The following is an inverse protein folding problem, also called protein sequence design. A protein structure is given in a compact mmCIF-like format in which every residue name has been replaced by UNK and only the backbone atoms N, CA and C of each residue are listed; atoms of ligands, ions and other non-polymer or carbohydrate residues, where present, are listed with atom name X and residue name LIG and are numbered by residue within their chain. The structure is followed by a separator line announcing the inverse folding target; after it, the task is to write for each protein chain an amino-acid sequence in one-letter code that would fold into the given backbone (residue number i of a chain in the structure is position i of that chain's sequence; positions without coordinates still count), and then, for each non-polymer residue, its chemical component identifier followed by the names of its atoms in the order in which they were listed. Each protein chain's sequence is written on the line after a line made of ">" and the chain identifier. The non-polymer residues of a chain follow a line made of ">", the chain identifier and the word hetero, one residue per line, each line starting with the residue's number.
data_IF_055962880102
#
_entry.id   IF_055962880102
#
_cell.length_a   1.000
_cell.length_b   1.000
_cell.length_c   1.000
_cell.angle_alpha   90.00
_cell.angle_beta   90.00
_cell.angle_gamma   90.00
#
_symmetry.space_group_name_H-M   'P 1'
#
loop_
_entity.id
_entity.type
_entity.pdbx_description
1 polymer ?
#
# COMPACT_ATOMS: atom_id res chain seq x y z
N UNK A 1 20.66 4.16 -14.46
CA UNK A 1 20.22 4.59 -15.51
C UNK A 1 19.38 3.78 -15.57
N UNK A 2 19.23 1.99 -15.81
CA UNK A 2 18.72 1.47 -15.78
C UNK A 2 17.20 1.28 -14.90
N UNK A 3 17.15 1.34 -14.24
CA UNK A 3 16.26 1.47 -13.25
C UNK A 3 15.04 2.38 -13.45
N UNK A 4 15.45 3.58 -13.87
CA UNK A 4 15.00 5.33 -13.82
C UNK A 4 14.16 4.95 -15.30
N UNK A 5 15.06 4.21 -16.45
CA UNK A 5 14.57 3.62 -17.26
C UNK A 5 13.41 2.97 -17.40
N UNK A 6 13.11 1.71 -16.03
CA UNK A 6 11.96 0.77 -16.49
C UNK A 6 11.25 0.96 -15.62
N UNK A 7 11.12 2.11 -14.57
CA UNK A 7 10.06 2.92 -13.80
C UNK A 7 9.53 3.83 -14.93
N UNK A 8 10.49 4.84 -15.67
CA UNK A 8 9.93 5.38 -16.79
C UNK A 8 9.11 4.74 -18.16
N UNK A 9 9.70 3.75 -18.35
CA UNK A 9 9.01 2.76 -19.19
C UNK A 9 7.32 2.52 -18.82
N UNK A 10 7.37 1.99 -17.65
CA UNK A 10 6.25 2.07 -16.92
C UNK A 10 5.23 3.16 -16.32
N UNK A 11 5.92 3.98 -16.32
CA UNK A 11 5.46 5.66 -16.00
C UNK A 11 4.51 6.43 -17.03
N UNK A 12 5.13 5.99 -18.30
CA UNK A 12 4.66 6.54 -19.58
C UNK A 12 3.55 6.12 -20.51
N UNK A 13 3.10 4.47 -20.02
CA UNK A 13 2.24 3.72 -20.78
C UNK A 13 0.76 4.26 -20.31
N UNK A 14 -0.23 4.58 -21.65
CA UNK A 14 -1.80 5.26 -20.63
C UNK A 14 -2.28 3.48 -20.14
N UNK A 15 -1.93 2.30 -20.37
CA UNK A 15 -2.43 1.00 -19.87
C UNK A 15 -2.04 0.98 -18.84
N UNK A 16 -0.73 1.09 -18.52
CA UNK A 16 -0.50 0.72 -17.20
C UNK A 16 -0.08 2.03 -16.07
N UNK A 17 -1.01 3.04 -16.49
CA UNK A 17 -1.41 4.16 -15.17
C UNK A 17 -1.67 3.70 -14.42
N UNK A 18 -1.28 3.33 -13.05
CA UNK A 18 -1.76 3.17 -11.85
C UNK A 18 -2.12 4.52 -11.07
N UNK A 19 -1.87 5.52 -11.26
CA UNK A 19 -2.36 7.46 -11.11
C UNK A 19 -3.73 7.09 -10.77
N UNK A 20 -5.04 6.13 -11.36
CA UNK A 20 -6.03 6.40 -10.76
C UNK A 20 -5.86 5.52 -9.45
N UNK A 21 -5.59 4.38 -9.46
CA UNK A 21 -5.81 3.69 -7.91
C UNK A 21 -5.20 4.48 -7.20
N UNK A 22 -3.93 5.34 -7.10
CA UNK A 22 -3.04 6.09 -6.13
C UNK A 22 -4.18 7.48 -5.72
N UNK A 23 -4.42 7.75 -6.61
CA UNK A 23 -5.34 9.34 -6.49
C UNK A 23 -6.68 8.84 -5.52
N UNK A 24 -7.35 7.48 -6.08
CA UNK A 24 -8.64 6.99 -5.32
C UNK A 24 -8.38 6.74 -4.24
N UNK A 25 -7.14 6.06 -3.75
CA UNK A 25 -6.72 5.69 -2.34
C UNK A 25 -6.30 6.95 -1.64
N UNK A 26 -5.47 7.92 -2.20
CA UNK A 26 -5.48 9.61 -1.46
C UNK A 26 -6.82 10.22 -1.21
N UNK A 27 -7.54 9.65 -2.34
CA UNK A 27 -9.58 9.96 -1.81
C UNK A 27 -10.25 9.91 -0.99
N UNK A 28 -9.57 8.48 -0.29
CA UNK A 28 -10.10 7.49 0.79
C UNK A 28 -9.98 8.15 2.52
N UNK A 29 -8.20 8.53 2.23
CA UNK A 29 -7.50 9.39 3.01
C UNK A 29 -8.13 10.73 3.93
N UNK A 30 -9.73 10.75 2.87
CA UNK A 30 -10.43 12.19 3.49
C UNK A 30 -11.04 11.81 4.55
N UNK A 31 -11.27 12.03 5.91
CA UNK A 31 -11.70 12.20 7.14
C UNK A 31 -13.40 11.46 6.81
N UNK A 32 -14.18 10.79 7.97
CA UNK A 32 -14.84 10.07 8.16
C UNK A 32 -16.17 11.17 8.25
N UNK A 33 -16.94 11.58 7.33
CA UNK A 33 -17.67 12.81 7.36
C UNK A 33 -17.30 13.96 7.63
N UNK A 34 -16.09 14.50 7.75
CA UNK A 34 -15.67 15.88 7.53
C UNK A 34 -15.59 16.58 6.49
N UNK A 35 -15.90 17.53 5.72
CA UNK A 35 -16.09 18.46 4.54
C UNK A 35 -14.96 18.61 4.08
N UNK A 36 -13.88 19.22 4.71
CA UNK A 36 -12.50 19.21 4.46
C UNK A 36 -11.61 18.35 4.52
N UNK A 37 -10.59 18.46 3.71
CA UNK A 37 -9.04 17.46 3.72
C UNK A 37 -8.56 18.21 4.92
N UNK A 38 -8.11 16.96 5.48
CA UNK A 38 -6.91 17.02 6.44
C UNK A 38 -5.94 17.24 5.78
N UNK A 39 -4.95 17.80 5.51
CA UNK A 39 -3.67 17.73 5.29
C UNK A 39 -2.97 16.93 6.39
N UNK A 40 -3.28 17.38 7.13
CA UNK A 40 -2.38 16.36 8.28
C UNK A 40 -2.66 14.82 8.24
N UNK A 41 -3.60 13.78 7.94
CA UNK A 41 -3.70 12.60 7.23
C UNK A 41 -2.95 12.10 5.84
N UNK A 42 -2.79 13.38 5.18
CA UNK A 42 -1.70 12.95 4.02
C UNK A 42 -0.76 13.25 4.28
N UNK A 43 -0.49 13.81 5.41
CA UNK A 43 0.89 14.04 6.12
C UNK A 43 1.43 12.70 7.19
N UNK A 44 0.53 12.35 7.95
CA UNK A 44 0.84 11.12 8.73
C UNK A 44 0.81 9.86 7.62
N UNK A 45 0.27 9.84 6.24
CA UNK A 45 0.51 8.53 5.76
C UNK A 45 2.10 8.74 4.80
N UNK A 46 2.45 9.69 4.20
CA UNK A 46 3.81 9.72 3.85
C UNK A 46 4.95 10.71 5.11
N UNK A 47 4.73 11.20 5.85
CA UNK A 47 5.73 11.81 6.29
C UNK A 47 6.14 11.02 7.95
N UNK A 48 5.10 10.34 8.30
CA UNK A 48 5.24 9.37 9.29
C UNK A 48 6.31 7.48 8.84
N UNK A 49 6.10 7.66 7.80
CA UNK A 49 6.96 6.26 7.16
C UNK A 49 8.20 6.84 7.27
N UNK A 50 8.37 7.97 6.66
CA UNK A 50 10.13 8.82 5.97
C UNK A 50 11.19 8.75 7.96
N UNK A 51 10.01 9.03 8.92
CA UNK A 51 10.95 9.54 10.16
C UNK A 51 10.99 8.08 10.86
N UNK A 52 10.15 6.55 10.49
CA UNK A 52 10.53 5.49 11.17
C UNK A 52 11.63 4.90 10.41
N UNK A 53 11.53 5.31 9.16
CA UNK A 53 12.69 4.37 8.22
C UNK A 53 13.75 4.73 8.08
N UNK A 54 14.05 6.65 8.27
CA UNK A 54 16.03 7.30 8.69
C UNK A 54 16.34 6.18 9.45
N UNK A 55 15.97 6.30 10.97
CA UNK A 55 17.07 5.56 11.78
C UNK A 55 16.83 3.72 11.65
N UNK A 56 15.99 3.24 10.67
CA UNK A 56 16.15 1.75 10.67
C UNK A 56 17.00 1.52 9.56
N UNK A 57 17.01 2.34 8.81
CA UNK A 57 18.05 2.17 7.68
C UNK A 57 19.10 2.24 8.43
N UNK A 58 20.15 3.02 9.52
CA UNK A 58 21.12 3.43 10.25
C UNK A 58 21.43 2.13 11.34
N UNK A 59 20.15 1.74 11.77
CA UNK A 59 20.41 1.16 12.84
C UNK A 59 20.59 -0.71 12.65
N UNK A 60 19.66 -0.80 11.17
CA UNK A 60 19.24 -2.18 11.16
C UNK A 60 20.15 -2.61 9.40
N UNK A 61 20.87 -3.39 9.58
CA UNK A 61 21.37 -3.44 8.01
C UNK A 61 20.43 -4.72 7.44
N UNK A 62 20.14 -4.40 6.30
CA UNK A 62 19.55 -5.48 5.43
C UNK A 62 20.63 -6.55 4.28
N UNK A 63 20.88 -7.93 5.40
CA UNK A 63 21.50 -8.79 4.52
C UNK A 63 20.68 -9.65 4.21
N UNK A 64 21.11 -10.41 3.24
CA UNK A 64 19.88 -11.05 2.23
C UNK A 64 19.07 -12.39 2.97
N UNK A 65 19.16 -12.66 4.31
CA UNK A 65 17.92 -13.44 5.55
C UNK A 65 17.04 -12.59 5.81
N UNK A 66 17.58 -11.41 5.92
CA UNK A 66 16.12 -10.05 5.82
C UNK A 66 15.39 -9.92 4.91
N UNK A 67 15.97 -10.08 3.63
CA UNK A 67 15.45 -9.48 2.47
C UNK A 67 14.73 -10.94 2.22
N UNK A 68 15.13 -12.12 2.31
CA UNK A 68 14.33 -13.13 1.94
C UNK A 68 13.31 -13.30 2.73
N UNK A 69 12.96 -12.90 3.95
CA UNK A 69 11.74 -12.57 5.17
C UNK A 69 10.76 -11.85 4.41
N UNK A 70 11.36 -10.71 3.84
CA UNK A 70 10.72 -9.62 3.31
C UNK A 70 10.00 -9.90 2.46
N UNK A 71 10.42 -10.88 1.12
CA UNK A 71 9.67 -11.12 0.04
C UNK A 71 9.02 -12.52 0.55
N UNK A 72 9.20 -13.14 1.22
CA UNK A 72 8.02 -14.49 1.91
C UNK A 72 6.85 -13.43 2.42
N UNK A 73 7.02 -12.60 3.22
CA UNK A 73 5.77 -11.76 4.35
C UNK A 73 5.11 -11.01 3.15
N UNK A 74 5.57 -10.61 2.06
CA UNK A 74 5.24 -9.76 0.95
C UNK A 74 4.44 -10.57 -0.01
N UNK A 75 5.12 -11.61 -0.66
CA UNK A 75 4.62 -13.01 -1.32
C UNK A 75 2.90 -13.22 -0.66
N UNK A 76 3.69 -14.17 0.72
CA UNK A 76 2.01 -13.96 1.53
C UNK A 76 0.80 -12.84 1.42
N UNK A 77 1.26 -11.85 1.36
CA UNK A 77 -0.05 -10.29 2.09
C UNK A 77 -0.27 -10.46 0.53
N UNK A 78 0.49 -10.27 -0.29
CA UNK A 78 -0.31 -9.98 -1.79
C UNK A 78 -1.31 -10.77 -2.34
N UNK A 79 -0.76 -11.88 -2.43
CA UNK A 79 -1.97 -13.37 -1.78
C UNK A 79 -3.46 -12.61 -1.46
N UNK A 80 -2.98 -12.38 0.34
CA UNK A 80 -4.34 -12.62 1.33
C UNK A 80 -5.02 -11.09 0.33
N UNK A 81 -4.42 -10.13 -0.13
CA UNK A 81 -4.99 -9.14 -0.84
C UNK A 81 -5.68 -9.36 -1.95
N UNK A 82 -5.42 -10.37 -3.01
CA UNK A 82 -5.67 -10.49 -3.85
C UNK A 82 -6.90 -11.31 -3.88
N UNK A 83 -7.05 -12.32 -2.75
CA UNK A 83 -8.41 -13.07 -2.31
C UNK A 83 -9.12 -12.24 -1.44
N UNK A 84 -9.03 -10.80 -0.42
CA UNK A 84 -9.89 -10.05 -0.47
C UNK A 84 -10.14 -9.16 -1.46
N UNK A 85 -9.65 -8.92 -2.34
CA UNK A 85 -10.41 -8.12 -3.69
C UNK A 85 -11.47 -8.80 -4.57
N UNK A 86 -11.00 -9.99 -4.47
CA UNK A 86 -11.92 -10.46 -5.29
C UNK A 86 -13.56 -11.06 -4.52
N UNK A 87 -13.05 -11.45 -3.26
CA UNK A 87 -14.17 -11.24 -2.29
C UNK A 87 -15.13 -9.94 -2.35
N UNK A 88 -14.16 -8.73 -2.38
CA UNK A 88 -14.89 -7.21 -2.28
C UNK A 88 -15.56 -7.32 -3.83
N UNK A 89 -15.32 -7.93 -4.83
CA UNK A 89 -15.68 -7.87 -6.38
C UNK A 89 -16.95 -8.50 -6.58
N UNK A 90 -17.02 -9.92 -5.73
CA UNK A 90 -17.97 -10.64 -5.53
C UNK A 90 -18.93 -9.99 -4.84
N UNK A 91 -19.01 -9.33 -4.00
CA UNK A 91 -20.04 -9.08 -3.34
C UNK A 91 -21.26 -7.91 -4.55
N UNK A 92 -22.74 -8.46 -4.57
CA UNK A 92 -23.71 -8.00 -5.25
C UNK A 92 -24.43 -6.82 -4.10
N UNK A 93 -23.61 -5.69 -5.15
CA UNK A 93 -24.33 -4.38 -4.45
C UNK A 93 -26.34 -4.17 -4.56
N UNK A 94 -26.72 -5.44 -5.46
CA UNK A 94 -27.95 -4.88 -5.21
C UNK A 94 -29.36 -4.69 -3.81
N UNK A 95 -28.86 -5.27 -2.71
CA UNK A 95 -30.01 -5.05 -1.74
C UNK A 95 -28.83 -4.62 -0.42
N UNK A 96 -27.82 -3.59 -0.74
CA UNK A 96 -27.04 -3.28 0.04
C UNK A 96 -27.18 -1.51 -0.12
N UNK A 97 -27.38 -0.76 1.16
CA UNK A 97 -27.64 0.39 1.57
C UNK A 97 -26.09 0.91 0.58
N UNK A 98 -26.92 2.47 0.53
CA UNK A 98 -25.59 3.76 -0.25
C UNK A 98 -24.94 3.67 0.69
N UNK A 99 -24.24 3.49 1.99
CA UNK A 99 -23.25 3.51 3.02
C UNK A 99 -22.77 1.99 2.21
N UNK A 100 -22.48 0.74 2.65
CA UNK A 100 -21.91 0.35 2.31
C UNK A 100 -21.58 -0.05 1.11
N UNK A 101 -22.35 0.68 0.34
CA UNK A 101 -21.52 0.88 -1.24
C UNK A 101 -20.29 1.63 -1.11
N UNK A 102 -20.54 2.58 -0.66
CA UNK A 102 -18.95 3.74 -0.65
C UNK A 102 -17.98 3.19 0.06
N UNK A 103 -18.61 2.43 1.65
CA UNK A 103 -17.50 1.47 2.04
C UNK A 103 -17.09 0.69 1.50
N UNK A 104 -17.40 -0.25 0.85
CA UNK A 104 -16.87 -1.25 -0.23
C UNK A 104 -15.61 -0.83 -1.08
N UNK A 105 -16.28 0.46 -1.87
CA UNK A 105 -15.62 0.76 -2.66
C UNK A 105 -14.23 1.94 -2.43
N UNK A 106 -14.56 2.40 -0.82
CA UNK A 106 -12.66 2.72 -0.72
C UNK A 106 -12.14 1.25 -0.04
N UNK A 107 -12.86 0.64 0.58
CA UNK A 107 -11.38 -0.55 0.82
C UNK A 107 -11.67 -1.09 -0.43
N UNK A 108 -12.21 -1.38 -1.72
CA UNK A 108 -11.34 -1.96 -2.49
C UNK A 108 -10.30 -1.10 -3.26
N UNK A 109 -10.35 0.62 -3.02
CA UNK A 109 -9.41 0.94 -3.57
C UNK A 109 -7.95 0.95 -2.57
N UNK A 110 -7.83 0.88 -1.54
CA UNK A 110 -6.99 0.89 -0.43
C UNK A 110 -6.49 -0.69 -0.90
N UNK A 111 -7.02 -2.11 -0.52
CA UNK A 111 -6.55 -3.05 -0.96
C UNK A 111 -6.26 -2.66 -2.64
N UNK A 112 -6.36 -2.57 -3.38
CA UNK A 112 -5.74 -2.24 -4.76
C UNK A 112 -4.47 -1.68 -4.58
N UNK A 113 -4.25 -0.30 -3.63
CA UNK A 113 -2.88 0.28 -3.35
C UNK A 113 -2.23 -0.63 -2.68
N UNK A 114 -2.42 -1.36 -1.48
CA UNK A 114 -1.46 -2.13 -0.71
C UNK A 114 -1.33 -2.78 -1.37
N UNK A 115 -1.60 -3.92 -3.10
CA UNK A 115 -1.01 -4.71 -3.64
C UNK A 115 0.00 -3.74 -4.65
N UNK A 116 -0.38 -3.22 -4.96
CA UNK A 116 0.79 -2.20 -5.55
C UNK A 116 1.86 -1.74 -4.69
N UNK A 117 1.86 -1.35 -3.33
CA UNK A 117 2.94 -1.55 -2.72
C UNK A 117 3.62 -2.52 -2.34
N UNK A 118 3.02 -3.70 -1.99
CA UNK A 118 3.99 -5.06 -2.34
C UNK A 118 4.31 -5.12 -2.96
N UNK A 119 3.87 -5.31 -4.79
CA UNK A 119 4.90 -5.55 -5.27
C UNK A 119 5.45 -4.41 -5.72
N UNK A 120 5.60 -3.05 -5.32
CA UNK A 120 7.02 -2.15 -5.42
C UNK A 120 8.09 -2.78 -4.45
N UNK A 121 7.36 -3.23 -3.27
CA UNK A 121 8.46 -3.97 -2.74
C UNK A 121 9.40 -5.27 -3.11
N UNK A 122 8.47 -5.96 -3.38
CA UNK A 122 9.25 -7.20 -4.20
C UNK A 122 9.94 -7.06 -5.11
N UNK A 123 9.68 -5.69 -6.20
CA UNK A 123 10.64 -5.61 -7.21
C UNK A 123 11.91 -4.68 -7.02
N UNK A 124 11.70 -4.16 -5.39
CA UNK A 124 12.72 -3.38 -5.01
C UNK A 124 13.75 -4.27 -4.11
N UNK A 125 13.17 -5.23 -3.49
CA UNK A 125 13.76 -6.89 -2.82
C UNK A 125 14.52 -7.14 -4.20
N UNK A 126 14.06 -7.32 -5.14
CA UNK A 126 15.11 -8.25 -6.64
C UNK A 126 16.02 -7.22 -6.94
N UNK A 127 16.24 -5.73 -6.89
CA UNK A 127 16.95 -4.50 -7.70
C UNK A 127 17.85 -4.94 -6.16
N UNK A 128 17.64 -5.57 -4.70
CA UNK A 128 18.93 -5.44 -4.12
C UNK A 128 19.82 -6.19 -3.95
N UNK A 129 19.62 -7.65 -5.05
CA UNK A 129 20.31 -8.70 -4.88
C UNK A 129 21.24 -8.53 -6.22
N UNK A 130 21.18 -7.00 -7.51
CA UNK A 130 22.14 -6.88 -7.81
C UNK A 130 23.35 -5.74 -7.45
N UNK A 131 24.60 -6.23 -7.84
CA UNK A 131 25.41 -5.86 -7.25
C UNK A 131 25.82 -4.05 -7.61
N UNK A 132 25.47 -3.03 -6.53
CA UNK A 132 24.98 -1.88 -6.35
C UNK A 132 26.59 -1.04 -5.74
N UNK A 133 26.48 -0.23 -6.34
CA UNK A 133 27.73 0.87 -5.69
C UNK A 133 26.99 1.35 -4.15
N UNK A 134 27.53 1.27 -2.81
CA UNK A 134 27.52 1.26 -2.02
C UNK A 134 26.19 2.80 -1.34
N UNK A 135 26.65 3.62 -2.21
CA UNK A 135 25.88 4.83 -1.96
C UNK A 135 23.83 4.59 -2.84
N UNK A 136 23.93 3.59 -3.31
CA UNK A 136 22.66 3.68 -4.31
C UNK A 136 22.14 2.74 -3.54
N UNK A 137 23.10 1.37 -2.76
CA UNK A 137 22.58 0.60 -1.68
C UNK A 137 22.04 0.89 -0.87
N UNK A 138 22.51 2.33 0.08
CA UNK A 138 21.42 2.93 1.54
C UNK A 138 20.16 3.82 0.86
N UNK A 139 20.14 4.31 -0.23
CA UNK A 139 19.06 4.73 -0.76
C UNK A 139 17.59 3.39 -1.32
N UNK A 140 18.38 2.67 -1.47
CA UNK A 140 17.69 1.15 -1.98
C UNK A 140 16.94 0.79 -0.15
N UNK A 141 17.74 0.53 0.79
CA UNK A 141 17.28 0.29 2.30
C UNK A 141 16.37 1.24 2.48
N UNK A 142 16.31 2.42 2.57
CA UNK A 142 15.04 3.37 3.02
C UNK A 142 14.42 3.41 2.13
N UNK A 143 14.24 3.13 0.92
CA UNK A 143 13.06 3.20 0.11
C UNK A 143 12.16 1.99 0.26
N UNK A 144 13.13 0.85 1.26
CA UNK A 144 12.45 -0.61 1.46
C UNK A 144 11.67 0.19 2.72
N UNK A 145 12.40 0.57 3.60
CA UNK A 145 11.99 0.65 4.64
C UNK A 145 10.67 1.77 4.93
N UNK A 146 10.85 2.67 3.95
CA UNK A 146 9.77 3.46 3.78
C UNK A 146 8.80 2.69 3.22
N UNK A 147 8.60 2.01 2.69
CA UNK A 147 7.42 1.16 1.66
C UNK A 147 6.95 0.10 2.58
N UNK A 148 7.50 -0.45 3.07
CA UNK A 148 7.29 -1.26 4.23
C UNK A 148 6.15 -1.01 5.48
N UNK A 149 6.63 0.24 6.01
CA UNK A 149 6.48 1.03 6.51
C UNK A 149 4.95 1.52 6.20
N UNK A 150 4.85 2.10 5.23
CA UNK A 150 3.83 3.06 4.34
C UNK A 150 2.54 1.41 4.34
N UNK A 151 3.11 0.41 3.75
CA UNK A 151 1.91 -1.04 3.48
C UNK A 151 1.70 -1.18 5.12
N UNK A 152 2.38 -1.36 6.00
CA UNK A 152 1.58 -1.83 7.40
C UNK A 152 0.62 -0.63 7.61
N UNK A 153 0.81 0.73 7.68
CA UNK A 153 -0.07 1.84 8.13
C UNK A 153 -1.42 1.42 6.90
N UNK A 154 -0.98 1.34 5.40
CA UNK A 154 -2.40 1.16 5.14
C UNK A 154 -3.10 -0.66 5.11
N UNK A 155 -2.33 -1.13 5.58
CA UNK A 155 -3.03 -2.30 6.08
C UNK A 155 -3.84 -2.54 7.13
N UNK A 156 -3.35 -1.05 7.90
CA UNK A 156 -3.91 -0.93 9.20
C UNK A 156 -5.28 -0.06 8.84
N UNK A 157 -5.30 0.69 7.95
CA UNK A 157 -6.72 1.26 7.73
C UNK A 157 -7.60 0.15 6.92
N UNK A 158 -6.85 -0.55 6.03
CA UNK A 158 -7.78 -1.86 5.56
C UNK A 158 -8.52 -2.51 6.71
N UNK A 159 -8.05 -2.66 7.62
CA UNK A 159 -8.70 -3.61 8.88
C UNK A 159 -9.61 -3.10 9.50
N UNK A 160 -9.33 -1.19 9.80
CA UNK A 160 -10.17 -0.57 10.64
C UNK A 160 -11.26 -0.47 9.48
N UNK A 161 -11.46 0.08 8.25
CA UNK A 161 -12.93 0.08 7.44
C UNK A 161 -13.52 -0.95 7.49
N UNK A 162 -12.85 -2.17 7.12
CA UNK A 162 -13.14 -3.46 7.20
C UNK A 162 -14.34 -4.10 8.31
N UNK A 163 -13.51 -3.21 9.73
CA UNK A 163 -14.25 -3.99 11.01
C UNK A 163 -15.66 -2.79 11.12
N UNK A 164 -15.52 -1.66 10.85
CA UNK A 164 -16.55 -0.65 10.48
C UNK A 164 -17.38 -0.81 9.81
N UNK A 165 -17.37 -1.62 8.69
CA UNK A 165 -18.72 -2.41 7.84
C UNK A 165 -19.24 -3.44 8.38
N UNK A 166 -18.98 -4.23 9.08
CA UNK A 166 -18.96 -6.02 9.72
C UNK A 166 -20.53 -5.19 10.68
N UNK A 167 -19.68 -4.12 11.32
CA UNK A 167 -20.58 -3.71 12.87
C UNK A 167 -21.91 -2.69 12.27
N UNK A 168 -21.44 -2.29 11.01
CA UNK A 168 -22.63 -1.61 10.72
C UNK A 168 -23.71 -2.87 10.15
N UNK A 169 -23.39 -3.52 9.41
CA UNK A 169 -24.16 -5.05 8.95
C UNK A 169 -24.81 -5.96 10.46
N UNK A 170 -23.93 -6.42 11.50
CA UNK A 170 -24.65 -6.95 12.40
C UNK A 170 -25.71 -5.89 13.39
N UNK A 171 -25.58 -4.79 13.42
CA UNK A 171 -26.52 -3.71 13.74
C UNK A 171 -27.87 -3.19 12.94
N UNK A 172 -27.23 -3.78 11.58
CA UNK A 172 -28.88 -3.66 11.07
C UNK A 172 -29.51 -5.05 10.90
N UNK A 173 -29.09 -6.03 11.60
CA UNK A 173 -29.50 -7.84 11.30
C UNK A 173 -30.05 -7.73 12.92
#
# INVERSE_FOLDING_TARGET
>A
MVISLFIFVISNKVKIKINDIIKKHLSTLKDFGAYKKSFNDIAIFFIMPIFIAIPLTININLDDTKLGILVTVFTLFTGLLFNILAILLAFDGKKNDKLDKKFMKEILYNVSFAIILSILVLIICILRFIEIQCYFKLIIDLTLYYLVIAFIITLIMILKRLFILLENKINES
#
